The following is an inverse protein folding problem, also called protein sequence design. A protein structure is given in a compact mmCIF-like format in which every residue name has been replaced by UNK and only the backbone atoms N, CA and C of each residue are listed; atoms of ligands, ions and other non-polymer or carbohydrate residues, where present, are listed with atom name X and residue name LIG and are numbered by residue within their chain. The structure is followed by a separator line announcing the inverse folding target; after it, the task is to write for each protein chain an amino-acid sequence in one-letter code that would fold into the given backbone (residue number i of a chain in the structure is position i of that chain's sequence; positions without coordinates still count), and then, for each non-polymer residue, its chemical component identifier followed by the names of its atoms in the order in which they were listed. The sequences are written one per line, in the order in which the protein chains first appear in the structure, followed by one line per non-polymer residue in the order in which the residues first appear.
data_IF_430134202618
#
_entry.id   IF_430134202618
#
_cell.length_a   1.000
_cell.length_b   1.000
_cell.length_c   1.000
_cell.angle_alpha   90.00
_cell.angle_beta   90.00
_cell.angle_gamma   90.00
#
_symmetry.space_group_name_H-M   'P 1'
#
loop_
_entity.id
_entity.type
_entity.pdbx_description
1 polymer ?
#
# COMPACT_ATOMS: atom_id res chain seq x y z
N UNK A 1 22.43 26.93 9.06
CA UNK A 1 21.37 27.21 9.28
C UNK A 1 20.16 25.89 9.48
N UNK A 2 19.76 25.88 10.54
CA UNK A 2 18.61 24.66 11.17
C UNK A 2 17.54 25.38 10.36
N UNK A 3 16.42 24.65 9.44
CA UNK A 3 15.03 24.84 8.93
C UNK A 3 14.45 24.52 10.05
N UNK A 4 13.89 25.06 10.92
CA UNK A 4 12.52 24.91 11.98
C UNK A 4 11.95 23.95 11.35
N UNK A 5 11.54 23.24 11.56
CA UNK A 5 9.86 22.37 11.31
C UNK A 5 8.75 23.21 11.31
N UNK A 6 8.92 23.05 9.55
CA UNK A 6 7.70 24.20 8.98
C UNK A 6 6.45 23.42 9.77
N UNK A 7 5.35 23.95 9.77
CA UNK A 7 3.74 23.97 10.96
C UNK A 7 3.33 22.61 10.32
N UNK A 8 3.73 22.40 8.95
CA UNK A 8 3.11 20.74 8.33
C UNK A 8 3.66 19.53 9.09
N UNK A 9 4.85 19.72 9.42
CA UNK A 9 5.48 18.82 10.16
C UNK A 9 5.16 18.47 11.27
N UNK A 10 4.41 19.01 12.57
CA UNK A 10 3.67 18.69 13.29
C UNK A 10 2.32 18.25 13.22
N UNK A 11 1.84 18.76 12.00
CA UNK A 11 0.26 18.35 11.76
C UNK A 11 0.55 16.79 11.00
N UNK A 12 1.39 16.40 10.27
CA UNK A 12 1.89 14.99 10.05
C UNK A 12 1.95 13.94 11.43
N UNK A 13 3.09 14.80 12.16
CA UNK A 13 3.59 14.24 13.00
C UNK A 13 2.25 13.81 14.13
N UNK A 14 1.14 14.54 13.72
CA UNK A 14 0.00 14.52 14.78
C UNK A 14 -0.80 12.72 14.30
N UNK A 15 -0.63 13.59 12.72
CA UNK A 15 -2.06 12.46 12.09
C UNK A 15 -1.46 11.19 11.94
N UNK A 16 -0.21 11.01 12.14
CA UNK A 16 0.60 9.50 11.91
C UNK A 16 0.08 8.80 13.23
N UNK A 17 0.60 9.99 14.76
CA UNK A 17 0.40 9.48 16.03
C UNK A 17 -1.18 8.76 16.30
N UNK A 18 -1.86 9.46 15.87
CA UNK A 18 -3.49 9.24 15.91
C UNK A 18 -4.02 8.16 15.62
N UNK A 19 -3.48 8.25 13.91
CA UNK A 19 -3.99 7.00 12.99
C UNK A 19 -2.93 5.24 13.64
N UNK A 20 -1.80 5.19 14.26
CA UNK A 20 -1.35 4.46 14.95
C UNK A 20 -2.14 4.18 16.16
N UNK A 21 -1.86 5.26 17.05
CA UNK A 21 -3.37 4.85 17.95
C UNK A 21 -4.58 3.79 17.83
N UNK A 22 -5.31 4.73 16.64
CA UNK A 22 -6.36 3.64 16.51
C UNK A 22 -6.39 2.75 15.77
N UNK A 23 -4.88 2.52 14.87
CA UNK A 23 -4.60 0.83 14.48
C UNK A 23 -4.41 -0.15 15.47
N UNK A 24 -4.22 0.61 16.56
CA UNK A 24 -4.22 -0.72 17.86
C UNK A 24 -5.57 -1.18 18.39
N UNK A 25 -6.80 -0.74 18.04
CA UNK A 25 -7.46 -0.85 19.24
C UNK A 25 -8.79 -1.57 18.03
N UNK A 26 -8.75 -0.99 16.42
CA UNK A 26 -9.53 -1.92 15.86
C UNK A 26 -9.27 -3.17 15.10
N UNK A 27 -10.09 -4.22 15.28
CA UNK A 27 -9.60 -5.19 14.17
C UNK A 27 -9.37 -5.21 12.67
N UNK A 28 -8.18 -6.23 12.21
CA UNK A 28 -7.41 -5.62 11.47
C UNK A 28 -8.66 -5.22 10.81
N UNK A 29 -9.46 -6.21 9.97
CA UNK A 29 -10.49 -6.67 9.10
C UNK A 29 -11.03 -5.27 8.90
N UNK A 30 -11.85 -4.73 9.89
CA UNK A 30 -12.08 -2.92 9.58
C UNK A 30 -11.17 -1.58 9.51
N UNK A 31 -9.98 -2.05 9.86
CA UNK A 31 -8.88 -1.29 9.83
C UNK A 31 -8.25 -1.08 7.75
N UNK A 32 -8.59 -2.80 7.44
CA UNK A 32 -8.40 -2.64 5.74
C UNK A 32 -9.34 -2.18 5.26
N UNK A 33 -10.51 -2.28 5.96
CA UNK A 33 -11.69 -1.78 5.17
C UNK A 33 -11.44 -0.22 4.93
N UNK A 34 -11.59 0.21 6.41
CA UNK A 34 -11.33 2.05 5.91
C UNK A 34 -10.67 2.64 5.23
N UNK A 35 -9.23 1.74 5.15
CA UNK A 35 -8.18 2.28 4.04
C UNK A 35 -8.75 1.70 2.32
N UNK A 36 -9.37 0.52 2.17
CA UNK A 36 -10.47 0.48 0.78
C UNK A 36 -11.19 1.56 1.07
N UNK A 37 -12.12 1.79 1.69
CA UNK A 37 -12.96 3.03 1.48
C UNK A 37 -11.99 4.66 0.84
N UNK A 38 -11.11 4.42 2.00
CA UNK A 38 -10.26 5.82 2.54
C UNK A 38 -9.81 5.71 0.22
N UNK A 39 -9.55 4.23 -0.19
CA UNK A 39 -9.01 4.70 -1.73
C UNK A 39 -10.02 5.17 -2.69
N UNK A 40 -10.91 4.47 -2.50
CA UNK A 40 -12.30 4.75 -3.11
C UNK A 40 -12.26 6.24 -3.11
N UNK A 41 -12.40 6.75 -1.97
CA UNK A 41 -12.98 8.54 -1.83
C UNK A 41 -11.91 8.76 -2.92
N UNK A 42 -10.13 8.56 -2.88
CA UNK A 42 -9.24 9.18 -3.65
C UNK A 42 -9.43 8.81 -4.90
N UNK A 43 -10.07 7.76 -5.89
CA UNK A 43 -10.54 7.45 -6.70
C UNK A 43 -11.27 8.51 -7.19
N UNK A 44 -12.53 8.96 -6.34
CA UNK A 44 -13.41 10.05 -6.81
C UNK A 44 -13.10 11.27 -6.94
N UNK A 45 -12.17 11.68 -5.82
CA UNK A 45 -11.61 13.08 -5.55
C UNK A 45 -10.25 13.41 -6.15
N UNK A 46 -9.82 12.48 -6.64
CA UNK A 46 -8.57 12.90 -7.83
C UNK A 46 -8.54 12.26 -9.16
N UNK A 47 -9.35 13.31 -10.02
CA UNK A 47 -9.11 13.17 -11.35
C UNK A 47 -8.11 13.44 -12.32
N UNK A 48 -6.79 14.01 -11.30
CA UNK A 48 -5.77 13.95 -12.21
C UNK A 48 -5.38 12.85 -12.19
N UNK A 49 -4.50 11.81 -10.90
CA UNK A 49 -4.10 10.73 -10.56
C UNK A 49 -4.65 9.39 -10.98
N UNK A 50 -6.22 9.56 -11.23
CA UNK A 50 -7.40 8.60 -12.19
C UNK A 50 -7.01 8.74 -13.23
N UNK A 51 -6.88 9.46 -14.32
CA UNK A 51 -6.93 9.75 -15.76
C UNK A 51 -5.27 9.41 -15.87
N UNK A 52 -4.02 9.31 -15.09
CA UNK A 52 -2.56 8.83 -15.25
C UNK A 52 -3.01 7.01 -15.35
N UNK A 53 -3.62 6.40 -14.19
CA UNK A 53 -3.88 4.90 -14.20
C UNK A 53 -4.50 4.90 -15.16
N UNK A 54 -5.67 5.18 -15.73
CA UNK A 54 -6.14 5.24 -16.74
C UNK A 54 -5.66 5.20 -18.17
N UNK A 55 -4.68 5.79 -18.21
CA UNK A 55 -3.54 6.24 -19.63
C UNK A 55 -2.41 4.81 -19.54
N UNK A 56 -2.25 4.58 -18.44
CA UNK A 56 -0.99 3.81 -17.99
C UNK A 56 -2.14 1.82 -18.15
N UNK A 57 -3.00 2.08 -17.75
CA UNK A 57 -3.70 0.85 -18.01
C UNK A 57 -4.02 0.46 -19.88
N UNK A 58 -4.51 1.40 -20.28
CA UNK A 58 -4.84 1.88 -21.53
C UNK A 58 -4.05 1.23 -22.32
N UNK A 59 -2.67 1.96 -22.19
CA UNK A 59 -1.12 1.27 -22.89
C UNK A 59 -1.20 -0.23 -22.66
N UNK A 60 -1.03 -0.76 -21.16
CA UNK A 60 -0.79 -1.88 -21.23
C UNK A 60 -1.97 -2.66 -21.52
N UNK A 61 -3.09 -2.38 -21.45
CA UNK A 61 -3.93 -3.99 -21.78
C UNK A 61 -4.71 -3.14 -22.79
N UNK A 62 -4.93 -1.62 -23.22
CA UNK A 62 -5.72 -1.64 -24.10
C UNK A 62 -6.09 -2.35 -25.42
N UNK A 63 -5.32 -3.54 -25.85
CA UNK A 63 -6.09 -4.23 -26.51
C UNK A 63 -6.52 -5.40 -26.11
N UNK A 64 -6.78 -5.97 -25.26
CA UNK A 64 -7.37 -7.31 -24.24
C UNK A 64 -8.66 -6.31 -23.16
N UNK A 65 -8.61 -5.22 -22.91
CA UNK A 65 -9.75 -5.21 -22.13
C UNK A 65 -10.42 -4.17 -22.26
N UNK A 66 -11.91 -3.92 -22.31
CA UNK A 66 -12.81 -2.94 -22.59
C UNK A 66 -12.54 -1.71 -21.67
N UNK A 67 -13.14 -0.11 -21.93
CA UNK A 67 -13.17 0.56 -21.00
C UNK A 67 -13.93 0.46 -19.99
N UNK A 68 -14.81 -0.37 -19.95
CA UNK A 68 -15.57 -0.97 -18.56
C UNK A 68 -14.26 -1.26 -17.75
N UNK A 69 -14.06 -2.78 -18.11
CA UNK A 69 -12.80 -3.54 -17.24
C UNK A 69 -11.89 -2.20 -16.51
N UNK A 70 -10.87 -1.33 -17.67
CA UNK A 70 -9.85 -0.34 -17.35
C UNK A 70 -10.39 0.38 -16.14
N UNK A 71 -11.44 1.04 -16.16
CA UNK A 71 -11.78 1.69 -15.56
C UNK A 71 -12.19 0.91 -14.01
N UNK A 72 -12.60 -0.29 -14.12
CA UNK A 72 -12.71 -1.38 -12.59
C UNK A 72 -11.76 -1.64 -12.20
N UNK A 73 -10.47 -1.41 -13.09
CA UNK A 73 -9.29 -2.20 -12.36
C UNK A 73 -8.96 -0.53 -11.59
N UNK A 74 -8.94 0.46 -12.02
CA UNK A 74 -8.45 1.48 -11.75
C UNK A 74 -9.22 1.98 -10.48
N UNK A 75 -10.05 1.39 -10.09
CA UNK A 75 -11.32 2.13 -9.01
C UNK A 75 -10.50 0.39 -8.10
N UNK A 76 -10.37 -0.34 -8.26
CA UNK A 76 -9.78 -1.85 -7.55
C UNK A 76 -8.25 -1.32 -7.34
N UNK A 77 -7.33 -0.55 -8.09
CA UNK A 77 -5.76 -0.03 -7.60
C UNK A 77 -5.36 1.17 -6.48
N UNK A 78 -7.11 1.89 -7.14
CA UNK A 78 -6.64 2.99 -5.87
C UNK A 78 -7.54 2.60 -4.62
N UNK A 79 -8.54 1.71 -4.35
CA UNK A 79 -8.92 0.82 -3.19
C UNK A 79 -7.56 -0.20 -2.70
N UNK A 80 -7.16 -0.66 -3.23
CA UNK A 80 -5.88 -1.13 -2.61
C UNK A 80 -4.86 -0.65 -2.80
N UNK A 81 -4.24 0.28 -2.97
CA UNK A 81 -3.47 1.21 -2.56
C UNK A 81 -3.65 2.14 -1.27
N UNK A 82 -5.13 2.22 -1.22
CA UNK A 82 -5.53 2.50 0.38
C UNK A 82 -5.62 1.98 1.10
N UNK A 83 -5.95 0.65 1.17
CA UNK A 83 -6.11 -0.52 1.69
C UNK A 83 -4.08 -0.82 2.07
N UNK A 84 -3.36 -0.67 1.35
CA UNK A 84 -1.85 -1.04 1.48
C UNK A 84 -1.42 0.20 2.54
N UNK A 85 -1.69 1.31 2.58
CA UNK A 85 -1.37 2.49 2.88
C UNK A 85 -1.55 2.03 4.83
N UNK A 86 -2.90 1.69 4.61
CA UNK A 86 -3.14 1.18 6.15
C UNK A 86 -2.49 -0.26 6.41
N UNK A 87 -2.39 -1.10 5.97
CA UNK A 87 -1.66 -1.92 6.25
C UNK A 87 -0.24 -1.75 6.72
N UNK A 88 0.35 -1.14 5.55
CA UNK A 88 1.95 -0.51 6.36
C UNK A 88 1.94 0.11 7.47
N UNK A 89 0.95 0.65 8.15
CA UNK A 89 0.94 1.25 9.67
C UNK A 89 0.68 0.04 10.34
N UNK A 90 -0.06 -1.14 10.26
CA UNK A 90 0.81 -2.19 10.92
C UNK A 90 1.90 -2.91 10.87
N UNK A 91 1.95 -2.96 9.57
CA UNK A 91 3.77 -3.88 9.36
C UNK A 91 4.39 -3.14 9.75
N UNK A 92 4.73 -2.02 9.88
CA UNK A 92 5.80 -1.14 10.75
C UNK A 92 6.27 -1.38 12.25
N UNK A 93 4.89 -2.22 12.59
CA UNK A 93 4.83 -2.20 14.22
C UNK A 93 5.15 -3.92 14.41
N UNK A 94 5.19 -4.36 13.14
CA UNK A 94 5.68 -5.93 13.57
C UNK A 94 7.25 -6.05 14.68
N UNK A 95 6.75 -6.85 15.52
CA UNK A 95 7.99 -7.44 15.98
C UNK A 95 8.42 -8.36 15.64
N UNK A 96 9.65 -8.90 15.74
CA UNK A 96 9.80 -9.98 15.12
C UNK A 96 8.88 -11.52 15.71
N UNK A 97 8.38 -12.11 17.03
CA UNK A 97 7.25 -12.27 17.03
C UNK A 97 6.18 -11.89 16.36
N UNK A 98 5.71 -11.04 16.13
CA UNK A 98 5.23 -10.58 14.79
C UNK A 98 5.29 -10.98 13.75
N UNK A 99 6.19 -11.26 13.19
CA UNK A 99 6.70 -11.47 12.08
C UNK A 99 6.71 -13.54 12.02
N UNK A 100 6.83 -13.84 12.79
CA UNK A 100 6.97 -15.55 12.95
C UNK A 100 5.36 -15.99 12.77
N UNK A 101 4.19 -15.29 13.34
CA UNK A 101 3.11 -15.33 12.57
C UNK A 101 2.26 -15.02 11.87
N UNK A 102 2.96 -14.20 10.81
CA UNK A 102 2.84 -14.10 9.98
C UNK A 102 2.98 -14.84 8.56
N UNK A 103 4.72 -15.40 8.96
CA UNK A 103 5.39 -15.96 8.13
C UNK A 103 4.31 -17.67 7.32
N UNK A 104 3.86 -18.41 8.17
CA UNK A 104 2.75 -19.09 7.44
C UNK A 104 1.72 -19.22 6.52
N UNK A 105 1.54 -17.29 6.65
CA UNK A 105 0.40 -17.00 5.57
C UNK A 105 1.01 -16.70 4.39
N UNK A 106 2.58 -16.49 4.09
CA UNK A 106 3.50 -15.98 3.28
C UNK A 106 3.79 -17.03 2.24
N UNK A 107 3.31 -17.24 1.14
CA UNK A 107 3.65 -17.77 0.18
C UNK A 107 5.03 -17.29 -0.72
N UNK A 108 6.11 -17.78 -0.96
CA UNK A 108 7.41 -17.08 -1.94
C UNK A 108 7.69 -17.90 -3.37
N UNK A 109 6.99 -17.63 -4.08
CA UNK A 109 7.51 -18.42 -5.27
C UNK A 109 8.86 -17.92 -6.13
N UNK A 110 9.35 -18.89 -6.05
CA UNK A 110 11.04 -18.43 -6.76
C UNK A 110 12.23 -18.39 -5.91
N UNK A 111 11.96 -18.77 -4.47
CA UNK A 111 13.22 -18.49 -3.73
C UNK A 111 14.42 -19.02 -3.85
N UNK A 112 14.60 -20.57 -4.67
CA UNK A 112 15.52 -21.01 -4.74
C UNK A 112 16.26 -19.72 -5.99
N UNK A 113 16.20 -19.03 -6.85
CA UNK A 113 16.30 -17.91 -7.52
C UNK A 113 17.28 -16.99 -6.66
N UNK A 114 16.82 -16.65 -5.71
CA UNK A 114 17.36 -15.80 -4.61
C UNK A 114 18.53 -16.24 -3.95
N UNK A 115 17.99 -17.61 -3.69
CA UNK A 115 19.31 -18.49 -2.77
C UNK A 115 20.70 -19.14 -3.68
N UNK A 116 20.16 -19.15 -5.07
CA UNK A 116 21.30 -19.26 -6.41
C UNK A 116 21.82 -18.39 -6.37
N UNK A 117 21.75 -16.68 -6.39
CA UNK A 117 21.73 -15.50 -6.74
C UNK A 117 23.01 -15.05 -5.52
N UNK A 118 22.59 -15.31 -4.21
CA UNK A 118 23.01 -15.08 -3.22
C UNK A 118 24.46 -16.02 -2.73
N UNK A 119 24.49 -17.00 -3.76
CA UNK A 119 25.56 -18.14 -3.91
C UNK A 119 26.72 -17.50 -4.55
N UNK A 120 26.32 -16.63 -5.64
CA UNK A 120 27.18 -16.06 -6.30
C UNK A 120 27.57 -14.63 -6.01
N UNK A 121 26.76 -14.21 -5.22
CA UNK A 121 27.15 -12.63 -5.17
C UNK A 121 26.69 -12.45 -3.60
N UNK A 122 27.49 -12.09 -2.42
CA UNK A 122 26.89 -12.10 -1.18
C UNK A 122 26.50 -10.77 -0.88
N UNK A 123 26.19 -10.12 -2.41
CA UNK A 123 25.70 -8.44 -2.45
C UNK A 123 24.16 -8.59 -2.57
N UNK A 124 23.53 -9.99 -3.10
CA UNK A 124 22.20 -10.34 -3.24
C UNK A 124 21.36 -10.63 -2.35
#
# INVERSE_FOLDING_TARGET
MKNAPHLGHHITLLLTIILNLISRIMPLRLWLLCGRVFGLFFYLADPHHRRVVLINLKFAFGKEKSKKELRAIARSNFMHYGMMGFEWIHIMRLTRKGMDKLRPHILVEGEEHLTAAKKKSPSV
#
